data_IF_555261902024
#
_entry.id   IF_555261902024
#
_cell.length_a   1.000
_cell.length_b   1.000
_cell.length_c   1.000
_cell.angle_alpha   90.00
_cell.angle_beta   90.00
_cell.angle_gamma   90.00
#
_symmetry.space_group_name_H-M   'P 1'
#
loop_
_entity.id
_entity.type
_entity.pdbx_description
1 polymer ?
#
# COMPACT_ATOMS: atom_id res chain seq x y z
N UNK A 1 4.97 16.78 -2.66
CA UNK A 1 5.33 16.11 -4.32
C UNK A 1 3.72 15.67 -4.60
N UNK A 2 2.60 15.74 -5.16
CA UNK A 2 1.45 15.93 -4.80
C UNK A 2 1.30 14.80 -6.05
N UNK A 3 0.53 13.53 -5.45
CA UNK A 3 0.36 12.42 -6.70
C UNK A 3 -1.22 12.85 -6.90
N UNK A 4 -1.34 13.54 -7.74
CA UNK A 4 -2.78 13.89 -8.30
C UNK A 4 -3.26 12.77 -9.12
N UNK A 5 -4.23 12.12 -8.87
CA UNK A 5 -4.52 11.42 -9.98
C UNK A 5 -6.30 11.77 -10.30
N UNK A 6 -6.71 12.19 -11.57
CA UNK A 6 -8.25 12.06 -11.79
C UNK A 6 -8.61 10.93 -12.70
N UNK A 7 -9.24 10.34 -11.89
CA UNK A 7 -10.24 8.89 -12.35
C UNK A 7 -11.73 9.28 -12.53
N UNK A 8 -11.86 8.57 -13.87
CA UNK A 8 -13.26 8.83 -14.05
C UNK A 8 -13.75 7.51 -13.43
N UNK A 9 -14.77 7.60 -12.00
CA UNK A 9 -15.34 6.00 -11.68
C UNK A 9 -16.69 5.69 -11.91
N UNK A 10 -17.17 4.48 -12.15
CA UNK A 10 -18.77 4.17 -12.46
C UNK A 10 -18.96 4.23 -10.99
N UNK A 11 -20.18 4.65 -10.60
CA UNK A 11 -20.73 4.45 -9.37
C UNK A 11 -21.97 3.51 -9.06
N UNK A 12 -22.25 2.87 -8.28
CA UNK A 12 -23.59 1.67 -8.07
C UNK A 12 -24.53 1.66 -8.65
N UNK A 13 -24.64 3.46 -8.70
CA UNK A 13 -25.98 3.53 -9.85
C UNK A 13 -26.42 3.50 -11.18
N UNK A 14 -24.74 2.68 -12.13
CA UNK A 14 -24.52 2.87 -13.24
C UNK A 14 -23.80 4.22 -13.75
N UNK A 15 -23.63 5.06 -13.13
CA UNK A 15 -23.65 6.71 -13.07
C UNK A 15 -22.22 6.35 -13.42
N UNK A 16 -21.71 7.69 -14.14
CA UNK A 16 -19.72 8.18 -14.67
C UNK A 16 -19.39 9.57 -14.02
N UNK A 17 -18.56 9.67 -12.81
CA UNK A 17 -18.17 10.93 -11.85
C UNK A 17 -16.83 10.87 -12.53
N UNK A 18 -16.39 12.28 -12.65
CA UNK A 18 -14.90 12.63 -12.43
C UNK A 18 -14.98 12.57 -11.37
N UNK A 19 -14.12 12.28 -10.41
CA UNK A 19 -13.25 12.28 -9.09
C UNK A 19 -11.95 12.69 -8.81
N UNK A 20 -11.35 13.79 -8.41
CA UNK A 20 -9.78 13.49 -7.73
C UNK A 20 -9.73 12.72 -6.44
N UNK A 21 -9.08 11.54 -6.63
CA UNK A 21 -8.62 10.63 -5.62
C UNK A 21 -7.22 11.01 -4.84
N UNK A 22 -7.60 11.70 -3.70
CA UNK A 22 -6.13 11.75 -3.07
C UNK A 22 -5.91 10.77 -2.17
N UNK A 23 -4.65 10.00 -2.05
CA UNK A 23 -4.62 8.57 -1.67
C UNK A 23 -3.26 8.96 -0.76
N UNK A 24 -3.41 9.17 1.01
CA UNK A 24 -2.01 9.28 1.39
C UNK A 24 -1.78 8.09 2.00
N UNK A 25 -0.24 7.70 2.06
CA UNK A 25 0.21 6.14 3.08
C UNK A 25 1.33 7.13 3.78
N UNK A 26 0.93 6.75 5.04
CA UNK A 26 1.53 6.79 5.91
C UNK A 26 2.06 6.00 6.94
N UNK A 27 3.86 5.87 6.55
CA UNK A 27 4.10 4.99 7.97
C UNK A 27 4.68 4.91 9.32
N UNK A 28 4.50 6.05 9.74
CA UNK A 28 4.31 6.52 11.28
C UNK A 28 3.12 7.03 11.43
N UNK A 29 2.83 6.84 12.88
CA UNK A 29 2.16 8.02 13.55
C UNK A 29 2.89 8.99 14.03
N UNK A 30 1.73 9.85 13.54
CA UNK A 30 1.58 11.42 13.47
C UNK A 30 0.87 12.31 14.10
N UNK A 31 1.17 13.48 15.04
CA UNK A 31 -0.73 13.95 15.51
C UNK A 31 -1.09 14.89 14.83
N UNK A 32 -0.08 15.56 13.37
CA UNK A 32 -0.73 16.38 12.58
C UNK A 32 -0.86 15.79 11.33
N UNK A 33 -1.19 13.92 11.21
CA UNK A 33 -1.43 13.72 10.04
C UNK A 33 -2.92 14.37 9.39
N UNK A 34 -3.75 14.12 10.63
CA UNK A 34 -5.55 14.28 10.25
C UNK A 34 -5.38 16.12 9.66
N UNK A 35 -4.56 16.40 10.12
CA UNK A 35 -4.73 18.45 9.37
C UNK A 35 -4.16 18.88 8.27
N UNK A 36 -3.22 17.41 8.39
CA UNK A 36 -2.51 17.52 6.38
C UNK A 36 -3.48 16.81 5.68
N UNK A 37 -3.52 16.02 6.09
CA UNK A 37 -5.16 15.17 5.09
C UNK A 37 -5.77 16.62 4.86
N UNK A 38 -6.88 17.22 5.68
CA UNK A 38 -7.57 18.28 5.58
C UNK A 38 -6.76 19.76 4.64
N UNK A 39 -5.48 19.86 4.93
CA UNK A 39 -4.94 20.71 4.12
C UNK A 39 -4.54 20.48 2.81
N UNK A 40 -4.14 19.07 2.49
CA UNK A 40 -4.11 18.62 1.53
C UNK A 40 -5.49 18.44 -0.11
N UNK A 41 -6.74 18.18 1.14
CA UNK A 41 -7.79 17.84 0.68
C UNK A 41 -8.26 19.10 0.09
N UNK A 42 -7.91 20.47 0.66
CA UNK A 42 -8.59 21.68 0.68
C UNK A 42 -7.44 22.41 -0.42
N UNK A 43 -6.58 22.42 -0.68
CA UNK A 43 -5.57 22.72 -2.32
C UNK A 43 -5.96 22.09 -3.42
N UNK A 44 -6.41 20.52 -3.20
CA UNK A 44 -6.79 20.27 -4.27
C UNK A 44 -8.29 20.39 -5.00
N UNK A 45 -9.10 20.80 -3.78
CA UNK A 45 -10.60 21.42 -4.26
C UNK A 45 -10.21 23.08 -4.54
N UNK A 46 -9.69 23.57 -4.24
CA UNK A 46 -9.12 24.90 -4.68
C UNK A 46 -8.57 25.01 -6.04
N UNK A 47 -7.82 23.92 -6.08
CA UNK A 47 -7.23 24.43 -7.40
C UNK A 47 -8.41 23.81 -8.76
N UNK A 48 -8.68 22.33 -8.20
CA UNK A 48 -9.77 22.03 -9.72
C UNK A 48 -11.22 22.37 -9.16
N UNK A 49 -11.51 22.83 -8.35
CA UNK A 49 -13.38 22.51 -7.94
C UNK A 49 -14.03 21.43 -8.31
N UNK A 50 -13.13 20.81 -8.18
CA UNK A 50 -14.21 19.11 -8.14
C UNK A 50 -14.46 18.70 -7.15
N UNK A 51 -14.99 17.21 -6.80
CA UNK A 51 -15.09 16.43 -5.89
C UNK A 51 -13.59 15.92 -5.44
N UNK A 52 -13.09 15.77 -4.13
CA UNK A 52 -12.01 15.41 -4.38
C UNK A 52 -12.51 13.94 -2.55
N UNK A 53 -11.95 12.60 -3.43
CA UNK A 53 -11.80 11.70 -2.30
C UNK A 53 -10.87 11.48 -2.16
N UNK A 54 -10.44 12.08 -0.64
CA UNK A 54 -9.11 12.01 0.19
C UNK A 54 -9.47 10.55 1.26
N UNK A 55 -8.65 9.86 0.96
CA UNK A 55 -8.28 8.21 1.33
C UNK A 55 -6.71 8.60 1.97
N UNK A 56 -6.63 7.66 3.37
CA UNK A 56 -5.27 7.29 4.02
C UNK A 56 -4.91 6.08 3.90
N UNK A 57 -4.08 5.23 3.99
CA UNK A 57 -3.26 3.92 3.85
C UNK A 57 -2.25 3.89 5.24
N UNK A 58 -2.36 3.38 6.29
CA UNK A 58 -1.96 3.29 7.35
C UNK A 58 -0.95 2.21 7.34
N UNK A 59 0.17 2.50 7.14
CA UNK A 59 1.27 1.48 7.11
C UNK A 59 2.53 1.63 8.26
N UNK A 60 1.92 2.56 9.45
CA UNK A 60 2.50 1.88 10.63
C UNK A 60 2.38 1.07 11.81
N UNK A 61 3.31 0.46 12.35
CA UNK A 61 2.52 -0.62 13.52
C UNK A 61 2.51 -0.37 14.76
N UNK A 62 1.76 1.06 15.13
CA UNK A 62 0.67 1.66 16.44
C UNK A 62 -0.98 0.87 16.12
N UNK A 63 -1.01 -0.03 17.02
CA UNK A 63 -2.59 -0.26 16.46
C UNK A 63 -3.47 0.40 16.73
N UNK A 64 -3.49 0.98 17.50
CA UNK A 64 -4.68 2.17 18.48
C UNK A 64 -4.36 3.79 17.44
N UNK A 65 -3.64 3.93 16.80
CA UNK A 65 -3.07 4.98 15.86
C UNK A 65 -4.21 5.04 14.38
N UNK A 66 -5.46 5.53 14.75
CA UNK A 66 -6.37 5.30 13.46
C UNK A 66 -6.75 6.83 12.87
N UNK A 67 -6.24 8.23 12.75
CA UNK A 67 -7.01 9.33 12.69
C UNK A 67 -7.75 9.11 11.17
N UNK A 68 -8.98 9.39 11.16
CA UNK A 68 -10.01 9.67 9.88
C UNK A 68 -10.59 10.42 9.83
N UNK A 69 -10.10 11.84 10.78
CA UNK A 69 -11.06 13.44 10.77
C UNK A 69 -10.47 14.06 11.41
N UNK A 70 -10.53 15.39 10.42
CA UNK A 70 -9.96 16.74 11.10
C UNK A 70 -11.07 18.00 11.47
N UNK A 71 -10.70 18.82 11.97
CA UNK A 71 -11.75 19.54 12.15
C UNK A 71 -11.99 20.60 13.24
N UNK A 72 -12.32 21.74 13.57
CA UNK A 72 -12.03 22.84 14.21
C UNK A 72 -13.47 23.89 14.18
N UNK A 73 -13.72 24.59 15.48
CA UNK A 73 -14.92 25.60 15.65
C UNK A 73 -14.15 26.78 16.12
N UNK A 74 -14.39 28.24 15.79
CA UNK A 74 -14.47 29.52 15.86
C UNK A 74 -15.00 30.11 15.83
N UNK A 75 -15.85 31.00 16.51
CA UNK A 75 -16.79 32.30 16.69
C UNK A 75 -17.99 31.61 15.55
N UNK A 76 -18.61 30.17 16.09
CA UNK A 76 -19.74 30.04 15.51
C UNK A 76 -19.10 29.09 14.12
N UNK A 77 -18.66 29.59 13.70
CA UNK A 77 -17.60 28.56 12.32
C UNK A 77 -17.33 27.49 12.64
N UNK A 78 -17.49 26.15 11.98
CA UNK A 78 -17.44 24.99 12.05
C UNK A 78 -16.63 24.56 10.95
N UNK A 79 -15.33 23.91 10.83
CA UNK A 79 -14.77 22.98 9.95
C UNK A 79 -15.21 21.32 9.99
N UNK A 80 -15.32 20.65 8.79
CA UNK A 80 -15.03 19.12 9.67
C UNK A 80 -14.62 18.38 8.70
N UNK A 81 -13.91 17.86 8.29
CA UNK A 81 -13.49 16.60 7.29
C UNK A 81 -13.52 15.32 7.48
N UNK A 82 -14.27 14.32 6.98
CA UNK A 82 -13.64 12.99 7.21
C UNK A 82 -13.20 12.32 6.45
N UNK A 83 -12.42 11.16 6.26
CA UNK A 83 -12.25 10.27 5.24
C UNK A 83 -11.52 9.54 5.28
N UNK A 84 -11.94 8.10 4.99
CA UNK A 84 -11.69 6.83 4.85
C UNK A 84 -10.37 6.40 5.03
N UNK A 85 -9.98 5.41 6.36
CA UNK A 85 -8.63 4.83 6.45
C UNK A 85 -8.61 3.53 6.48
N UNK A 86 -7.67 2.84 5.58
CA UNK A 86 -7.32 1.43 5.83
C UNK A 86 -6.51 1.52 6.26
N UNK A 87 -5.94 0.42 7.24
CA UNK A 87 -4.72 0.19 8.53
C UNK A 87 -4.17 -1.56 8.03
N UNK A 88 -2.92 -1.36 7.14
CA UNK A 88 -2.62 -2.47 6.82
C UNK A 88 -1.94 -3.80 7.98
N UNK A 89 -1.91 -3.10 8.99
CA UNK A 89 -1.58 -3.72 9.97
C UNK A 89 -2.94 -5.08 10.69
N UNK A 90 -3.80 -4.88 10.16
CA UNK A 90 -5.35 -5.26 10.54
C UNK A 90 -5.53 -6.55 9.78
N UNK A 91 -4.91 -6.73 8.90
CA UNK A 91 -4.57 -7.72 7.64
C UNK A 91 -3.57 -9.18 8.35
N UNK A 92 -3.19 -8.66 9.18
CA UNK A 92 -2.25 -9.16 9.95
C UNK A 92 -2.01 -10.36 10.39
N UNK A 93 -3.90 -10.81 10.95
CA UNK A 93 -4.75 -11.31 11.81
C UNK A 93 -5.21 -12.78 11.12
N UNK A 94 -5.06 -12.23 9.42
CA UNK A 94 -5.24 -13.43 8.46
C UNK A 94 -4.37 -13.56 7.30
N UNK A 95 -3.16 -13.73 7.30
CA UNK A 95 -2.11 -13.83 6.26
C UNK A 95 -2.31 -14.59 5.31
N UNK A 96 -3.63 -15.45 5.20
CA UNK A 96 -3.70 -16.69 4.42
C UNK A 96 -4.68 -16.28 3.68
N UNK A 97 -5.71 -15.78 3.59
CA UNK A 97 -6.35 -14.96 3.00
C UNK A 97 -5.65 -13.56 2.13
N UNK A 98 -4.65 -13.17 2.82
CA UNK A 98 -3.83 -12.38 1.42
C UNK A 98 -3.07 -13.31 0.84
N UNK A 99 -2.28 -14.26 1.16
CA UNK A 99 -1.74 -15.11 0.07
C UNK A 99 -2.77 -15.99 -0.92
N UNK A 100 -4.21 -16.31 -0.94
CA UNK A 100 -4.83 -16.53 -1.68
C UNK A 100 -5.68 -15.65 -2.39
N UNK A 101 -5.17 -14.51 -2.26
CA UNK A 101 -5.98 -13.03 -2.61
C UNK A 101 -5.55 -12.69 -3.91
N UNK A 102 -6.17 -13.03 -5.26
CA UNK A 102 -5.28 -12.39 -6.69
C UNK A 102 -4.81 -10.96 -6.78
N UNK A 103 -5.02 -9.98 -5.82
CA UNK A 103 -4.87 -9.10 -6.45
C UNK A 103 -3.73 -8.48 -6.07
N UNK A 104 -2.65 -7.79 -7.03
CA UNK A 104 -1.33 -7.20 -6.94
C UNK A 104 -0.77 -6.86 -5.29
N UNK A 105 -2.53 -6.04 -4.60
CA UNK A 105 -1.77 -5.20 -3.58
C UNK A 105 -2.11 -6.31 -2.38
N UNK A 106 -2.87 -7.28 -2.48
CA UNK A 106 -2.43 -8.35 -1.28
C UNK A 106 -1.23 -8.74 -1.31
N UNK A 107 -0.40 -9.16 -2.22
CA UNK A 107 0.94 -9.25 -2.00
C UNK A 107 2.30 -7.97 -2.07
N UNK A 108 1.76 -6.89 -1.92
CA UNK A 108 2.19 -5.98 -1.66
C UNK A 108 1.77 -5.66 -0.19
N UNK A 109 1.09 -5.79 0.37
CA UNK A 109 0.62 -5.79 1.82
C UNK A 109 1.08 -6.99 2.46
N UNK A 110 1.30 -8.12 1.84
CA UNK A 110 2.13 -9.06 2.89
C UNK A 110 3.57 -8.86 3.00
N UNK A 111 3.77 -8.05 2.15
CA UNK A 111 5.34 -7.68 1.98
C UNK A 111 5.60 -6.78 2.93
N UNK A 112 5.01 -5.68 2.45
CA UNK A 112 4.88 -4.87 4.04
C UNK A 112 5.06 -5.95 5.43
N UNK A 113 3.81 -6.49 5.66
CA UNK A 113 3.98 -7.28 6.90
C UNK A 113 4.40 -7.78 7.66
N UNK A 114 5.22 -8.83 6.44
CA UNK A 114 6.30 -9.62 6.90
C UNK A 114 8.10 -8.18 6.55
N UNK A 115 8.30 -7.83 6.03
CA UNK A 115 8.95 -6.70 6.53
C UNK A 115 8.82 -6.15 7.56
N UNK A 116 7.79 -5.87 8.58
CA UNK A 116 7.82 -5.51 9.79
C UNK A 116 8.26 -6.54 10.88
N UNK A 117 7.30 -7.90 10.73
CA UNK A 117 7.76 -9.05 11.14
C UNK A 117 8.77 -9.69 11.12
N UNK A 118 9.84 -9.05 10.05
CA UNK A 118 11.30 -10.24 10.17
C UNK A 118 12.56 -8.83 10.35
N UNK A 119 11.48 -8.15 10.63
CA UNK A 119 12.88 -6.63 11.09
C UNK A 119 13.99 -6.71 11.77
N UNK A 120 14.37 -7.71 12.49
CA UNK A 120 15.71 -7.77 13.32
C UNK A 120 16.31 -9.17 13.07
N UNK A 121 15.13 -10.08 11.66
CA UNK A 121 16.02 -10.92 11.43
C UNK A 121 16.41 -11.49 9.75
N UNK A 122 17.14 -11.13 9.14
CA UNK A 122 17.90 -11.28 7.89
C UNK A 122 17.08 -12.46 7.14
N UNK A 123 17.72 -13.45 7.90
CA UNK A 123 17.47 -14.86 7.17
C UNK A 123 15.96 -15.48 7.02
N UNK A 124 14.80 -14.74 8.16
CA UNK A 124 13.42 -15.07 8.06
C UNK A 124 12.79 -14.13 6.91
N UNK A 125 13.69 -12.91 6.66
CA UNK A 125 13.45 -12.26 5.60
C UNK A 125 13.42 -12.93 4.56
N UNK A 126 14.82 -13.94 4.21
CA UNK A 126 14.79 -14.39 3.03
C UNK A 126 14.05 -15.36 2.64
N UNK A 127 13.49 -15.96 3.63
CA UNK A 127 12.74 -16.64 3.34
C UNK A 127 10.66 -16.14 3.31
N UNK A 128 10.68 -15.48 4.12
CA UNK A 128 9.28 -14.50 3.54
C UNK A 128 9.80 -14.63 2.08
N UNK A 129 10.88 -13.35 1.85
CA UNK A 129 10.73 -12.61 0.44
C UNK A 129 10.94 -14.11 -0.52
N UNK A 130 11.35 -15.01 -0.65
CA UNK A 130 11.73 -16.07 -1.47
C UNK A 130 10.69 -16.56 -1.66
N UNK A 131 9.24 -17.16 -0.48
CA UNK A 131 7.67 -17.57 -0.72
C UNK A 131 7.06 -16.47 -1.65
N UNK A 132 7.23 -15.22 -1.60
CA UNK A 132 6.35 -14.12 -2.09
C UNK A 132 7.33 -14.16 -3.59
N UNK A 133 8.62 -14.18 -4.03
CA UNK A 133 8.91 -13.99 -5.21
C UNK A 133 8.01 -15.72 -5.99
N UNK A 134 8.42 -16.74 -5.11
CA UNK A 134 7.38 -17.90 -6.16
C UNK A 134 6.01 -17.61 -6.39
N UNK A 135 5.86 -16.65 -4.98
CA UNK A 135 3.65 -16.78 -5.14
C UNK A 135 3.75 -15.51 -7.07
N UNK A 136 4.63 -14.64 -6.74
CA UNK A 136 4.96 -14.02 -8.19
C UNK A 136 4.55 -14.93 -9.63
N UNK A 137 5.43 -16.20 -9.88
CA UNK A 137 5.53 -16.84 -10.14
C UNK A 137 4.01 -17.66 -11.01
N UNK A 138 3.70 -18.16 -9.71
CA UNK A 138 2.38 -18.96 -9.82
C UNK A 138 1.33 -18.31 -10.23
N UNK A 139 1.15 -17.06 -10.04
CA UNK A 139 -0.32 -16.55 -10.10
C UNK A 139 -0.69 -16.15 -11.86
N UNK A 140 -0.13 -16.72 -12.22
CA UNK A 140 0.10 -16.37 -13.82
C UNK A 140 -0.15 -14.93 -14.38
N UNK A 141 0.79 -14.14 -13.84
CA UNK A 141 0.66 -12.50 -14.23
C UNK A 141 1.75 -12.17 -15.03
N UNK A 142 0.99 -11.22 -16.11
CA UNK A 142 1.79 -10.59 -17.53
C UNK A 142 2.88 -10.38 -16.67
N UNK A 143 4.39 -10.61 -17.39
CA UNK A 143 5.76 -10.23 -17.72
C UNK A 143 6.16 -9.20 -17.02
N UNK A 144 5.67 -8.28 -17.70
CA UNK A 144 6.11 -6.57 -16.88
C UNK A 144 5.56 -6.45 -15.80
N UNK A 145 4.41 -7.26 -15.18
CA UNK A 145 3.50 -7.24 -13.93
C UNK A 145 4.53 -7.81 -13.35
N UNK A 146 4.61 -8.79 -13.24
CA UNK A 146 5.71 -9.83 -12.40
C UNK A 146 6.94 -8.83 -11.92
N UNK A 147 7.88 -8.32 -13.32
CA UNK A 147 8.67 -7.29 -13.18
C UNK A 147 8.72 -6.20 -12.22
N UNK A 148 7.38 -5.34 -12.05
CA UNK A 148 6.76 -4.75 -11.32
C UNK A 148 7.17 -4.75 -10.52
N UNK A 149 6.27 -6.00 -9.77
CA UNK A 149 5.90 -6.69 -8.49
C UNK A 149 6.76 -6.82 -7.51
N UNK A 150 8.09 -7.29 -8.49
CA UNK A 150 9.22 -8.22 -7.97
C UNK A 150 10.51 -6.68 -7.93
N UNK A 151 10.11 -5.25 -8.63
CA UNK A 151 10.71 -4.49 -8.18
C UNK A 151 10.17 -3.99 -6.70
N UNK A 152 9.29 -3.79 -6.23
CA UNK A 152 8.51 -3.45 -5.20
C UNK A 152 8.85 -4.49 -4.01
N UNK A 153 8.52 -5.55 -4.27
CA UNK A 153 8.96 -6.70 -3.21
C UNK A 153 10.99 -6.42 -2.90
N UNK A 154 11.45 -6.17 -3.84
CA UNK A 154 12.96 -5.60 -3.58
C UNK A 154 13.28 -4.39 -3.08
N UNK A 155 12.48 -3.70 -3.14
CA UNK A 155 12.66 -2.31 -2.29
C UNK A 155 12.26 -2.30 -0.89
N UNK A 156 11.38 -3.15 -0.96
CA UNK A 156 10.56 -3.31 0.59
C UNK A 156 11.14 -4.11 1.65
N UNK A 157 11.66 -5.05 0.89
CA UNK A 157 12.58 -6.52 1.80
C UNK A 157 13.39 -6.54 1.08
N UNK A 158 14.26 -5.44 1.73
CA UNK A 158 16.06 -5.33 1.30
C UNK A 158 16.38 -6.31 2.43
N UNK A 159 17.37 -7.12 1.64
CA UNK A 159 18.47 -8.00 2.46
C UNK A 159 19.96 -7.58 1.71
N UNK A 160 20.92 -7.98 2.72
CA UNK A 160 22.46 -8.30 2.53
C UNK A 160 22.60 -8.28 1.23
N UNK A 161 23.66 -8.15 0.93
CA UNK A 161 24.21 -8.70 -0.44
C UNK A 161 24.53 -10.35 -0.44
N UNK A 162 24.94 -11.05 0.33
CA UNK A 162 25.06 -12.48 0.41
C UNK A 162 23.87 -12.99 0.16
N UNK A 163 22.48 -13.02 1.26
CA UNK A 163 21.40 -13.53 1.12
C UNK A 163 20.51 -12.82 -0.76
N UNK A 164 20.78 -11.48 -0.89
CA UNK A 164 20.60 -11.57 -2.61
C UNK A 164 21.23 -11.77 -3.31
N UNK A 165 22.00 -12.68 -3.74
CA UNK A 165 22.98 -13.09 -4.30
C UNK A 165 22.55 -14.51 -4.43
N UNK A 166 21.93 -15.25 -3.20
CA UNK A 166 21.28 -16.50 -2.98
C UNK A 166 19.70 -16.80 -3.33
N UNK A 167 19.11 -15.26 -3.52
CA UNK A 167 17.72 -15.08 -4.10
C UNK A 167 18.16 -15.25 -5.72
N UNK A 168 18.71 -14.28 -6.08
CA UNK A 168 19.07 -14.62 -7.43
C UNK A 168 19.48 -15.48 -8.28
N UNK A 169 20.05 -17.02 -7.49
CA UNK A 169 20.43 -17.94 -7.79
C UNK A 169 19.00 -19.22 -7.54
N UNK A 170 18.52 -18.40 -6.77
CA UNK A 170 16.81 -19.69 -6.45
C UNK A 170 15.89 -19.18 -7.41
N UNK A 171 16.27 -17.62 -7.91
CA UNK A 171 15.46 -17.30 -9.02
C UNK A 171 15.65 -17.96 -10.74
N UNK A 172 16.95 -17.89 -10.65
CA UNK A 172 17.63 -18.63 -11.54
C UNK A 172 17.08 -20.15 -12.01
N UNK A 173 17.22 -20.66 -10.90
CA UNK A 173 17.07 -22.07 -11.22
C UNK A 173 15.15 -22.32 -11.44
N UNK A 174 14.57 -21.90 -10.48
CA UNK A 174 13.16 -21.27 -10.34
C UNK A 174 12.86 -21.09 -12.30
N UNK A 175 13.53 -20.29 -12.92
CA UNK A 175 12.85 -20.33 -14.35
C UNK A 175 13.44 -20.88 -14.92
N UNK A 176 14.45 -21.95 -14.78
CA UNK A 176 15.16 -22.68 -15.25
C UNK A 176 13.75 -24.25 -15.57
N UNK A 177 13.28 -24.05 -14.28
CA UNK A 177 12.09 -25.91 -14.00
C UNK A 177 10.51 -25.29 -15.00
N UNK A 178 10.58 -23.78 -15.10
CA UNK A 178 9.15 -23.54 -15.46
C UNK A 178 9.27 -23.34 -17.15
N UNK A 179 10.69 -23.46 -18.25
CA UNK A 179 10.77 -23.72 -19.62
C UNK A 179 10.96 -25.32 -20.10
N UNK A 180 11.24 -26.07 -19.04
CA UNK A 180 10.97 -27.47 -19.25
C UNK A 180 9.80 -27.90 -19.39
#
# INVERSE_FOLDING_TARGET
>A
RFVDKLAKVALQDGSERWVYVHLEVQGSAQTEFAERMFVYHYRLYDRYRQPIASLALLADGTPHWRPSQFGYQALGCSIALHFPTAKLLDYAQDQNALYSNPSPFALVTLAHLLTQATRQDMNARFAAKWKLVQLLYQRGWGKQQVIDLFSVLDWMMRLPEQLKRSLWHNIEVLEEQEKM
#
